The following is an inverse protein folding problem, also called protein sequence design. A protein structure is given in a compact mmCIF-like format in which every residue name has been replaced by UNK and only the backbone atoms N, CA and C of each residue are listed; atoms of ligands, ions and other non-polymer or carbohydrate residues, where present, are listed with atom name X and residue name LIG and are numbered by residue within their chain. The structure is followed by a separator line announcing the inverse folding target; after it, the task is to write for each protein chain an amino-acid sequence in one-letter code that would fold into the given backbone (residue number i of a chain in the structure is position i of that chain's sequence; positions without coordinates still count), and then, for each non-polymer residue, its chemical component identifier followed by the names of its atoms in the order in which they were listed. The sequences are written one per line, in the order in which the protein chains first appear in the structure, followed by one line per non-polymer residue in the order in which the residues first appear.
data_IF_998940713868
#
_entry.id   IF_998940713868
#
_cell.length_a   1.000
_cell.length_b   1.000
_cell.length_c   1.000
_cell.angle_alpha   90.00
_cell.angle_beta   90.00
_cell.angle_gamma   90.00
#
_symmetry.space_group_name_H-M   'P 1'
#
loop_
_entity.id
_entity.type
_entity.pdbx_description
1 polymer ?
#
# COMPACT_ATOMS: atom_id res chain seq x y z
N UNK A 1 22.13 3.36 -63.30
CA UNK A 1 21.49 2.53 -61.89
C UNK A 1 20.33 2.46 -62.23
N UNK A 2 20.28 0.63 -61.67
CA UNK A 2 19.30 0.08 -62.48
C UNK A 2 18.02 -0.19 -61.47
N UNK A 3 16.69 0.00 -61.72
CA UNK A 3 15.85 0.10 -60.98
C UNK A 3 15.21 -0.92 -59.98
N UNK A 4 16.20 -1.83 -60.01
CA UNK A 4 16.11 -3.08 -58.75
C UNK A 4 16.78 -2.34 -57.30
N UNK A 5 17.86 -1.78 -57.53
CA UNK A 5 18.81 -0.61 -56.59
C UNK A 5 18.02 0.25 -55.95
N UNK A 6 17.24 0.96 -56.64
CA UNK A 6 16.24 1.78 -55.98
C UNK A 6 15.45 1.21 -54.95
N UNK A 7 14.83 0.16 -55.52
CA UNK A 7 13.86 -0.50 -54.80
C UNK A 7 14.20 -1.11 -53.24
N UNK A 8 15.45 -1.35 -53.57
CA UNK A 8 15.75 -2.19 -52.28
C UNK A 8 16.63 -0.74 -51.30
N UNK A 9 16.59 0.93 -51.99
CA UNK A 9 17.11 1.54 -50.76
C UNK A 9 15.60 2.30 -50.18
N UNK A 10 14.84 2.46 -50.91
CA UNK A 10 13.81 2.69 -50.55
C UNK A 10 12.95 2.00 -49.39
N UNK A 11 13.17 0.51 -49.64
CA UNK A 11 12.41 -0.74 -48.97
C UNK A 11 13.04 -0.50 -47.76
N UNK A 12 14.20 -0.43 -47.57
CA UNK A 12 15.55 -0.32 -46.02
C UNK A 12 14.89 0.90 -45.36
N UNK A 13 15.29 1.99 -46.20
CA UNK A 13 14.56 2.98 -45.52
C UNK A 13 13.30 3.57 -44.85
N UNK A 14 12.25 3.05 -45.71
CA UNK A 14 10.97 3.01 -45.16
C UNK A 14 10.93 1.98 -43.68
N UNK A 15 11.58 1.17 -43.72
CA UNK A 15 11.79 -0.11 -42.72
C UNK A 15 11.94 0.82 -41.35
N UNK A 16 13.34 1.68 -41.43
CA UNK A 16 14.07 2.35 -40.54
C UNK A 16 13.34 3.38 -40.29
N UNK A 17 12.30 4.30 -41.21
CA UNK A 17 11.54 5.14 -40.53
C UNK A 17 10.07 4.48 -39.76
N UNK A 18 9.32 3.05 -39.90
CA UNK A 18 8.73 2.55 -39.11
C UNK A 18 9.42 2.45 -37.83
N UNK A 19 10.65 1.55 -37.87
CA UNK A 19 10.94 1.15 -36.32
C UNK A 19 11.16 2.69 -35.38
N UNK A 20 11.89 3.62 -36.38
CA UNK A 20 12.26 4.96 -35.44
C UNK A 20 10.38 5.40 -34.82
N UNK A 21 9.44 5.19 -36.16
CA UNK A 21 7.88 5.87 -35.47
C UNK A 21 7.23 4.50 -34.41
N UNK A 22 7.70 3.50 -34.32
CA UNK A 22 7.34 2.79 -33.31
C UNK A 22 7.98 2.67 -32.14
N UNK A 23 9.50 3.31 -31.95
CA UNK A 23 10.19 3.72 -30.81
C UNK A 23 9.54 5.26 -30.74
N UNK A 24 9.39 5.94 -31.44
CA UNK A 24 8.83 7.43 -30.91
C UNK A 24 7.41 7.44 -30.53
N UNK A 25 5.84 6.32 -30.63
CA UNK A 25 5.16 6.17 -30.52
C UNK A 25 4.94 5.27 -29.28
N UNK A 26 5.81 4.69 -28.56
CA UNK A 26 5.84 4.08 -27.33
C UNK A 26 4.99 2.58 -27.39
N UNK A 27 4.77 2.06 -28.28
CA UNK A 27 4.12 0.61 -28.87
C UNK A 27 5.42 -0.29 -28.46
N UNK A 28 6.33 0.18 -27.19
CA UNK A 28 7.00 -1.10 -26.55
C UNK A 28 5.51 -1.87 -25.72
N UNK A 29 4.75 -2.33 -25.82
CA UNK A 29 3.82 -3.47 -25.22
C UNK A 29 5.28 -4.22 -25.29
N UNK A 30 6.36 -4.02 -24.15
CA UNK A 30 7.02 -5.45 -23.41
C UNK A 30 5.91 -6.70 -22.77
N UNK A 31 6.71 -7.33 -23.88
CA UNK A 31 6.12 -8.84 -23.42
C UNK A 31 6.18 -9.13 -21.58
N UNK A 32 4.94 -8.83 -20.86
CA UNK A 32 5.31 -9.26 -19.28
C UNK A 32 6.46 -10.46 -19.23
N UNK A 33 7.38 -9.84 -18.26
CA UNK A 33 8.14 -10.61 -18.46
C UNK A 33 7.76 -11.80 -17.70
N UNK A 34 7.80 -13.07 -18.05
CA UNK A 34 7.34 -14.71 -17.42
C UNK A 34 7.79 -14.47 -16.13
N UNK A 35 7.59 -14.24 -15.38
CA UNK A 35 7.85 -14.44 -14.20
C UNK A 35 8.87 -16.11 -13.45
N UNK A 36 9.38 -16.42 -13.98
CA UNK A 36 10.38 -17.50 -13.75
C UNK A 36 10.59 -18.03 -12.30
N UNK A 37 10.28 -17.04 -11.38
CA UNK A 37 10.68 -17.02 -10.01
C UNK A 37 9.21 -17.08 -9.00
N UNK A 38 9.08 -17.93 -8.51
CA UNK A 38 7.49 -17.70 -7.70
C UNK A 38 7.51 -16.68 -6.86
N UNK A 39 6.69 -16.05 -6.91
CA UNK A 39 6.28 -14.78 -6.35
C UNK A 39 6.49 -15.09 -4.09
N UNK A 40 7.52 -14.28 -4.05
CA UNK A 40 8.21 -14.00 -2.50
C UNK A 40 7.04 -15.09 -1.64
N UNK A 41 7.22 -15.84 -0.38
CA UNK A 41 6.27 -16.37 -0.07
C UNK A 41 6.13 -15.39 1.15
N UNK A 42 4.78 -14.84 1.35
CA UNK A 42 4.59 -14.11 2.40
C UNK A 42 4.97 -14.70 3.68
N UNK A 43 6.23 -13.16 4.48
CA UNK A 43 6.44 -13.73 5.80
C UNK A 43 5.42 -14.16 6.55
N UNK A 44 5.03 -15.11 7.06
CA UNK A 44 4.35 -15.49 7.98
C UNK A 44 5.34 -14.31 9.35
N UNK A 45 4.68 -13.04 9.69
CA UNK A 45 5.20 -13.12 11.09
C UNK A 45 4.57 -14.80 12.28
N UNK A 46 6.24 -15.07 12.72
CA UNK A 46 5.93 -16.01 13.92
C UNK A 46 5.41 -14.95 14.75
N UNK A 47 4.13 -14.76 15.67
CA UNK A 47 4.34 -13.98 16.41
C UNK A 47 4.22 -14.78 17.76
N UNK A 48 5.02 -14.00 18.86
CA UNK A 48 5.40 -14.55 19.93
C UNK A 48 4.30 -14.58 21.04
N UNK A 49 3.37 -13.67 20.51
CA UNK A 49 2.13 -13.48 21.81
C UNK A 49 1.13 -13.84 21.36
N UNK A 50 0.07 -14.49 22.01
CA UNK A 50 -1.42 -14.62 21.31
C UNK A 50 -2.12 -13.14 21.51
N UNK A 51 -2.99 -13.26 20.61
CA UNK A 51 -3.85 -11.71 20.49
C UNK A 51 -4.55 -10.93 22.05
N UNK A 52 -4.74 -9.74 21.92
CA UNK A 52 -5.27 -9.40 23.33
C UNK A 52 -7.02 -9.93 22.81
N UNK A 53 -7.33 -9.54 22.08
CA UNK A 53 -8.45 -9.77 21.45
C UNK A 53 -9.08 -9.99 19.99
N UNK A 54 -9.66 -10.82 19.76
CA UNK A 54 -10.06 -11.29 18.40
C UNK A 54 -11.74 -11.32 18.31
N UNK A 55 -12.17 -11.43 16.74
CA UNK A 55 -13.21 -11.11 16.19
C UNK A 55 -13.87 -12.13 14.82
N UNK A 56 -14.75 -11.81 14.69
CA UNK A 56 -15.68 -11.94 13.24
C UNK A 56 -16.14 -11.01 13.14
N UNK A 57 -16.33 -10.10 11.89
CA UNK A 57 -17.63 -8.91 11.88
C UNK A 57 -18.14 -9.59 10.77
N UNK A 58 -18.00 -10.46 9.81
CA UNK A 58 -18.64 -11.50 8.93
C UNK A 58 -17.92 -12.44 8.27
N UNK A 59 -18.12 -13.40 7.06
CA UNK A 59 -17.28 -14.18 7.30
C UNK A 59 -16.04 -13.98 6.62
N UNK A 60 -15.83 -13.08 5.85
CA UNK A 60 -14.57 -12.47 5.35
C UNK A 60 -13.39 -11.66 5.43
N UNK A 61 -14.33 -11.23 7.01
CA UNK A 61 -13.95 -9.97 7.54
C UNK A 61 -13.47 -10.09 9.01
N UNK A 62 -12.07 -11.12 9.49
CA UNK A 62 -11.80 -11.02 10.96
C UNK A 62 -10.99 -10.19 11.30
N UNK A 63 -10.36 -10.34 12.50
CA UNK A 63 -9.57 -9.18 13.22
C UNK A 63 -9.04 -9.91 14.20
N UNK A 64 -7.96 -9.02 14.76
CA UNK A 64 -7.06 -9.35 15.73
C UNK A 64 -6.74 -7.93 16.46
N UNK A 65 -6.61 -7.70 18.08
CA UNK A 65 -5.78 -6.41 18.35
C UNK A 65 -4.58 -6.93 19.11
N UNK A 66 -3.55 -6.52 19.14
CA UNK A 66 -2.24 -6.70 19.06
C UNK A 66 -1.24 -5.90 19.94
N UNK A 67 -0.31 -6.07 20.73
CA UNK A 67 0.81 -4.73 21.06
C UNK A 67 -0.05 -4.17 22.12
N UNK A 68 -1.07 -4.29 22.43
CA UNK A 68 -2.01 -3.38 23.70
C UNK A 68 -0.86 -2.91 24.57
N UNK A 69 -1.02 -1.70 25.26
CA UNK A 69 -0.65 -0.87 26.07
C UNK A 69 -1.49 -0.27 26.87
N UNK A 70 -1.43 -0.20 27.91
CA UNK A 70 -2.14 0.99 29.16
C UNK A 70 -0.98 1.92 29.42
N UNK A 71 -1.84 3.29 29.59
CA UNK A 71 -1.61 4.86 30.22
C UNK A 71 -2.46 4.94 30.92
N UNK A 72 -2.08 6.30 31.95
CA UNK A 72 -3.38 6.53 32.71
C UNK A 72 -3.88 5.55 33.85
N UNK A 73 -2.84 5.07 34.61
CA UNK A 73 -3.43 3.48 35.32
C UNK A 73 -4.70 2.89 34.24
N UNK A 74 -4.31 2.68 33.55
CA UNK A 74 -5.59 1.87 32.85
C UNK A 74 -6.92 2.38 32.06
N UNK A 75 -6.73 3.68 31.81
CA UNK A 75 -7.99 4.80 31.28
C UNK A 75 -7.78 4.91 30.04
N UNK A 76 -6.40 4.77 29.62
CA UNK A 76 -5.85 5.04 28.18
C UNK A 76 -5.28 3.46 27.65
N UNK A 77 -5.82 3.14 27.00
CA UNK A 77 -5.72 1.86 25.92
C UNK A 77 -5.36 2.09 24.56
N UNK A 78 -3.68 1.40 24.35
CA UNK A 78 -3.24 1.73 22.82
C UNK A 78 -2.97 0.68 22.10
N UNK A 79 -3.22 0.46 20.93
CA UNK A 79 -3.24 -0.95 19.89
C UNK A 79 -3.14 -1.04 18.59
N UNK A 80 -2.77 -2.10 18.41
CA UNK A 80 -2.59 -2.37 17.07
C UNK A 80 -4.17 -3.69 16.29
N UNK A 81 -4.46 -2.84 15.90
CA UNK A 81 -5.81 -3.78 15.12
C UNK A 81 -5.03 -4.07 13.51
N UNK A 82 -5.53 -5.61 13.11
CA UNK A 82 -5.28 -6.35 12.47
C UNK A 82 -6.12 -6.88 11.87
N UNK A 83 -6.08 -6.31 10.07
CA UNK A 83 -7.46 -6.54 9.46
C UNK A 83 -6.88 -7.17 8.16
N UNK A 84 -7.46 -7.54 6.91
CA UNK A 84 -7.14 -7.97 5.68
C UNK A 84 -6.55 -7.09 5.02
N UNK A 85 -5.12 -6.90 4.29
CA UNK A 85 -4.83 -5.90 3.57
C UNK A 85 -5.27 -5.19 2.22
N UNK A 86 -6.57 -5.74 1.99
CA UNK A 86 -7.31 -5.81 1.06
C UNK A 86 -8.55 -5.12 1.45
N UNK A 87 -8.74 -4.84 2.69
CA UNK A 87 -10.45 -3.85 3.16
C UNK A 87 -10.03 -2.80 2.68
N UNK A 88 -11.35 -2.42 2.74
CA UNK A 88 -11.81 -0.77 2.01
C UNK A 88 -11.83 -0.34 3.16
N UNK A 89 -12.59 0.97 2.97
CA UNK A 89 -12.89 2.34 4.20
C UNK A 89 -14.26 1.75 4.99
N UNK A 90 -15.24 0.64 4.26
CA UNK A 90 -16.29 0.32 5.12
C UNK A 90 -15.78 -0.79 5.88
N UNK A 91 -15.02 -1.96 5.40
CA UNK A 91 -14.55 -2.85 6.24
C UNK A 91 -13.43 -2.41 7.37
N UNK A 92 -12.70 -1.24 7.48
CA UNK A 92 -12.02 -0.47 8.33
C UNK A 92 -12.88 -0.31 9.19
N UNK A 93 -13.81 0.65 8.92
CA UNK A 93 -15.03 1.38 9.67
C UNK A 93 -15.54 0.08 10.78
N UNK A 94 -16.31 -0.77 10.09
CA UNK A 94 -17.05 -1.75 10.58
C UNK A 94 -16.05 -2.52 11.13
N UNK A 95 -14.55 -2.96 11.60
CA UNK A 95 -13.60 -3.51 11.77
C UNK A 95 -13.16 -2.88 13.28
N UNK A 96 -13.28 -1.44 13.02
CA UNK A 96 -13.05 -0.67 13.70
C UNK A 96 -13.69 -0.83 14.95
N UNK A 97 -15.25 -0.59 14.88
CA UNK A 97 -16.43 -0.60 15.47
C UNK A 97 -16.33 -1.63 16.34
N UNK A 98 -16.40 -3.05 15.90
CA UNK A 98 -16.34 -4.02 16.45
C UNK A 98 -14.65 -4.53 17.56
N UNK A 99 -13.84 -3.69 17.24
CA UNK A 99 -12.27 -3.76 17.79
C UNK A 99 -12.54 -2.90 18.98
N UNK A 100 -13.37 -1.61 18.51
CA UNK A 100 -13.60 -0.85 20.02
C UNK A 100 -14.37 -1.89 21.11
N UNK A 101 -15.37 -2.31 20.29
CA UNK A 101 -16.57 -2.85 21.49
C UNK A 101 -15.81 -3.73 22.14
N UNK A 102 -15.09 -4.74 22.01
CA UNK A 102 -14.66 -6.08 22.21
C UNK A 102 -13.39 -5.08 23.36
N UNK A 103 -12.88 -4.34 22.54
CA UNK A 103 -11.66 -3.62 23.92
C UNK A 103 -12.39 -3.11 24.95
N UNK A 104 -13.81 -2.44 24.75
CA UNK A 104 -14.77 -1.76 25.96
C UNK A 104 -14.96 -2.93 27.19
N UNK A 105 -15.79 -3.45 26.19
CA UNK A 105 -15.79 -5.09 27.03
C UNK A 105 -14.73 -5.82 27.83
N UNK A 106 -13.27 -5.70 27.51
CA UNK A 106 -12.13 -6.44 28.02
C UNK A 106 -11.69 -5.40 28.84
N UNK A 107 -11.93 -4.20 29.08
CA UNK A 107 -11.32 -3.05 29.56
C UNK A 107 -12.42 -1.92 30.13
N UNK A 108 -13.14 -2.25 30.97
CA UNK A 108 -14.66 -1.23 30.81
C UNK A 108 -14.10 -0.30 31.65
N UNK A 109 -12.30 0.25 32.48
CA UNK A 109 -12.38 1.01 33.00
C UNK A 109 -11.55 2.10 31.73
N UNK A 110 -11.34 1.78 30.50
CA UNK A 110 -10.86 2.42 29.84
C UNK A 110 -11.98 3.77 29.27
N UNK A 111 -11.43 4.64 29.29
CA UNK A 111 -11.86 6.09 28.98
C UNK A 111 -11.85 6.76 27.52
N UNK A 112 -10.56 6.02 27.20
CA UNK A 112 -10.06 6.42 25.52
C UNK A 112 -9.49 4.92 25.19
N UNK A 113 -9.62 5.15 23.95
CA UNK A 113 -8.69 3.67 23.36
C UNK A 113 -8.66 4.36 21.84
N UNK A 114 -7.09 4.05 21.33
CA UNK A 114 -6.32 4.65 20.47
C UNK A 114 -6.14 2.78 19.72
N UNK A 115 -6.41 2.67 18.17
CA UNK A 115 -5.50 1.83 17.17
C UNK A 115 -5.40 2.30 16.17
N UNK A 116 -4.55 1.48 15.71
CA UNK A 116 -3.38 1.98 14.63
C UNK A 116 -4.17 0.56 13.88
N UNK A 117 -4.72 0.52 12.83
CA UNK A 117 -5.50 -0.40 11.87
C UNK A 117 -4.20 -0.66 10.82
N UNK A 118 -3.35 -2.29 10.99
CA UNK A 118 -2.34 -2.70 9.85
C UNK A 118 -3.16 -3.78 9.38
N UNK A 119 -2.73 -4.49 7.88
CA UNK A 119 -2.74 -5.88 7.52
C UNK A 119 -2.03 -6.73 8.68
N UNK A 120 -2.81 -8.07 8.45
CA UNK A 120 -1.77 -9.15 9.01
C UNK A 120 -0.08 -9.54 9.04
N UNK A 121 0.86 -8.54 8.68
CA UNK A 121 2.05 -8.48 7.91
C UNK A 121 2.89 -7.26 8.78
N UNK A 122 4.04 -7.63 9.19
CA UNK A 122 4.69 -6.31 9.72
C UNK A 122 5.13 -5.65 8.35
N UNK A 123 4.41 -4.62 8.44
CA UNK A 123 4.63 -3.78 7.41
C UNK A 123 4.54 -2.28 8.15
N UNK A 124 6.13 -1.53 7.87
CA UNK A 124 6.16 -0.59 8.52
C UNK A 124 5.14 1.10 7.66
N UNK A 125 4.78 0.43 6.39
CA UNK A 125 4.21 1.60 5.75
C UNK A 125 2.56 1.56 5.68
N UNK A 126 2.23 0.40 6.11
CA UNK A 126 1.00 0.09 5.93
C UNK A 126 0.04 0.11 7.12
N UNK A 127 0.21 1.38 7.55
CA UNK A 127 -0.78 2.31 8.72
C UNK A 127 -2.16 2.24 7.81
N UNK A 128 -3.45 1.65 7.68
CA UNK A 128 -4.60 1.74 6.56
C UNK A 128 -5.67 2.53 7.34
N UNK A 129 -5.55 2.76 8.97
CA UNK A 129 -6.40 3.62 9.53
C UNK A 129 -5.96 3.65 11.02
N UNK A 130 -5.97 5.18 11.33
CA UNK A 130 -6.06 5.32 12.59
C UNK A 130 -7.52 5.80 13.34
N UNK A 131 -7.68 5.24 15.06
CA UNK A 131 -9.18 5.20 15.48
C UNK A 131 -9.02 5.59 16.41
N UNK A 132 -9.61 6.39 16.63
CA UNK A 132 -9.30 7.07 18.76
C UNK A 132 -10.84 7.22 19.01
N UNK A 133 -11.05 6.46 20.04
CA UNK A 133 -12.62 6.63 21.11
C UNK A 133 -12.11 7.43 21.86
N UNK A 134 -13.12 8.36 22.25
CA UNK A 134 -13.00 8.80 23.52
C UNK A 134 -14.22 9.38 24.25
N UNK A 135 -15.17 8.86 25.20
CA UNK A 135 -16.38 9.35 26.14
C UNK A 135 -17.46 9.16 24.78
N UNK A 136 -17.78 8.37 24.39
CA UNK A 136 -18.32 7.53 23.00
C UNK A 136 -18.30 8.45 22.14
N UNK A 137 -17.09 9.03 21.34
CA UNK A 137 -16.99 9.52 19.73
C UNK A 137 -16.22 8.76 19.38
N UNK A 138 -16.19 8.45 18.27
CA UNK A 138 -14.76 7.81 17.51
C UNK A 138 -14.45 8.98 16.74
N UNK A 139 -13.44 9.42 16.25
CA UNK A 139 -12.01 9.58 15.44
C UNK A 139 -11.61 8.66 14.48
N UNK A 140 -11.87 8.41 12.84
CA UNK A 140 -11.16 7.56 12.15
C UNK A 140 -11.00 8.59 10.95
N UNK A 141 -9.37 8.11 11.13
CA UNK A 141 -8.33 8.52 10.21
C UNK A 141 -8.31 7.29 9.02
N UNK A 142 -8.58 7.49 7.92
CA UNK A 142 -8.45 6.99 6.48
C UNK A 142 -6.71 6.87 6.33
N UNK A 143 -5.89 5.66 6.50
CA UNK A 143 -4.54 5.76 5.78
C UNK A 143 -4.46 4.99 4.19
N UNK A 144 -6.04 4.81 3.87
CA UNK A 144 -5.85 4.04 2.27
C UNK A 144 -7.18 4.64 1.45
N UNK A 145 -7.17 5.41 0.40
CA UNK A 145 -8.02 6.42 -0.56
C UNK A 145 -9.56 5.18 -0.51
N UNK A 146 -10.82 6.26 -0.76
CA UNK A 146 -11.65 5.61 -1.31
C UNK A 146 -11.84 5.13 -2.84
N UNK A 147 -12.77 4.85 -3.18
CA UNK A 147 -12.99 4.67 -4.37
C UNK A 147 -13.45 5.67 -5.28
N UNK A 148 -13.65 6.71 -4.51
CA UNK A 148 -13.56 7.89 -5.23
C UNK A 148 -12.48 8.70 -6.00
N UNK A 149 -11.64 8.70 -4.62
CA UNK A 149 -10.52 9.76 -4.57
C UNK A 149 -9.61 8.49 -5.28
N UNK A 150 -9.45 6.97 -5.49
CA UNK A 150 -8.86 5.99 -6.49
C UNK A 150 -9.02 6.72 -7.73
N UNK A 151 -10.52 7.29 -8.35
CA UNK A 151 -10.80 7.46 -9.30
C UNK A 151 -9.97 8.48 -9.73
N UNK A 152 -10.58 9.79 -9.13
CA UNK A 152 -10.17 10.93 -9.35
C UNK A 152 -8.14 11.18 -9.20
N UNK A 153 -7.55 10.31 -8.37
CA UNK A 153 -5.73 10.55 -8.76
C UNK A 153 -5.67 9.94 -9.90
N UNK A 154 -6.31 8.74 -10.21
CA UNK A 154 -6.47 8.07 -11.27
C UNK A 154 -6.26 8.78 -12.54
N UNK A 155 -7.40 9.40 -12.85
CA UNK A 155 -8.09 10.19 -13.74
C UNK A 155 -6.77 11.36 -14.43
N UNK A 156 -5.91 11.98 -13.17
CA UNK A 156 -5.02 12.58 -13.11
C UNK A 156 -3.39 12.23 -14.54
N UNK A 157 -3.33 10.86 -13.78
CA UNK A 157 -1.99 10.56 -14.73
C UNK A 157 -2.25 10.64 -15.78
N UNK A 158 -0.86 11.03 -16.47
CA UNK A 158 -0.93 11.74 -18.14
C UNK A 158 -1.22 13.21 -18.04
N UNK A 159 -1.75 13.45 -17.34
CA UNK A 159 -2.29 15.16 -17.65
C UNK A 159 -0.92 16.01 -16.82
N UNK A 160 -0.88 17.56 -17.72
CA UNK A 160 -0.23 18.23 -16.82
C UNK A 160 -0.57 18.92 -15.69
N UNK A 161 0.26 18.93 -14.58
CA UNK A 161 0.01 19.56 -13.31
C UNK A 161 -0.08 21.10 -13.59
N UNK A 162 0.13 21.74 -12.18
CA UNK A 162 -0.41 23.34 -12.26
C UNK A 162 1.83 23.71 -12.57
N UNK A 163 2.28 23.35 -12.95
CA UNK A 163 3.53 23.37 -13.28
C UNK A 163 3.93 23.01 -14.56
N UNK A 164 2.49 22.43 -14.89
CA UNK A 164 3.11 22.48 -16.17
C UNK A 164 4.17 20.75 -16.73
N UNK A 165 4.21 20.38 -15.53
CA UNK A 165 4.64 18.98 -15.50
C UNK A 165 3.46 17.41 -15.70
N UNK A 166 4.40 16.56 -16.23
CA UNK A 166 3.16 15.57 -17.01
C UNK A 166 3.06 14.67 -15.35
N UNK A 167 2.05 14.48 -14.95
CA UNK A 167 1.52 13.83 -13.73
C UNK A 167 1.80 12.27 -13.98
N UNK A 168 2.95 11.56 -13.61
CA UNK A 168 3.30 10.46 -13.52
C UNK A 168 3.50 9.98 -11.88
N UNK A 169 2.30 9.59 -12.29
CA UNK A 169 2.31 8.38 -10.48
C UNK A 169 1.56 6.74 -10.70
N UNK A 170 2.19 5.96 -9.93
CA UNK A 170 1.42 4.74 -9.78
C UNK A 170 -0.39 4.88 -10.24
N UNK A 171 -0.57 4.12 -10.56
CA UNK A 171 -2.13 3.47 -10.73
C UNK A 171 -2.57 2.90 -9.58
N UNK A 172 -3.61 3.81 -8.97
CA UNK A 172 -4.00 3.31 -7.61
C UNK A 172 -5.41 1.86 -7.36
N UNK A 173 -5.40 1.07 -6.99
CA UNK A 173 -6.73 0.26 -6.79
C UNK A 173 -6.32 -0.27 -5.93
N UNK A 174 -7.47 -1.76 -5.17
CA UNK A 174 -7.23 -1.93 -4.24
C UNK A 174 -6.76 -3.23 -4.36
N UNK A 175 -5.38 -3.26 -3.74
CA UNK A 175 -3.90 -4.52 -3.64
C UNK A 175 -4.82 -5.25 -3.96
N UNK A 176 -4.43 -6.45 -4.86
CA UNK A 176 -4.74 -8.09 -4.93
C UNK A 176 -2.81 -8.93 -4.15
N UNK A 177 -3.18 -9.92 -3.84
CA UNK A 177 -2.38 -10.29 -3.07
C UNK A 177 -0.50 -10.06 -3.46
N UNK A 178 -0.39 -10.19 -5.08
CA UNK A 178 0.43 -10.02 -6.06
C UNK A 178 1.49 -9.04 -5.43
N UNK A 179 0.47 -7.94 -5.69
CA UNK A 179 1.04 -6.15 -5.85
C UNK A 179 1.16 -6.04 -4.16
N UNK A 180 0.57 -6.28 -3.65
CA UNK A 180 0.53 -6.15 -2.17
C UNK A 180 2.18 -6.99 -1.64
N UNK A 181 2.14 -8.41 -1.91
CA UNK A 181 3.45 -9.27 -1.20
C UNK A 181 4.51 -8.25 -2.06
N UNK A 182 4.90 -8.21 -3.37
CA UNK A 182 5.50 -7.68 -3.92
C UNK A 182 6.14 -6.24 -3.59
N UNK A 183 5.28 -5.30 -3.30
CA UNK A 183 5.34 -4.15 -2.73
C UNK A 183 6.24 -4.27 -1.40
N UNK A 184 5.42 -5.70 -0.06
CA UNK A 184 5.53 -5.54 1.11
C UNK A 184 7.13 -5.64 0.63
N UNK A 185 7.97 -6.95 0.12
CA UNK A 185 9.11 -7.57 0.12
C UNK A 185 9.92 -6.30 0.05
N UNK A 186 9.47 -5.19 -0.98
CA UNK A 186 10.40 -4.09 -1.14
C UNK A 186 10.29 -2.88 -0.21
N UNK A 187 9.51 -2.78 -0.02
CA UNK A 187 9.14 -1.21 1.57
C UNK A 187 10.35 -1.88 2.87
N UNK A 188 9.60 -3.77 3.09
CA UNK A 188 10.74 -4.24 4.23
C UNK A 188 11.99 -4.05 3.54
N UNK A 189 12.33 -4.26 2.44
CA UNK A 189 13.91 -4.02 2.09
C UNK A 189 14.71 -2.82 2.19
N UNK A 190 13.99 -1.87 1.64
CA UNK A 190 14.22 -0.29 2.13
C UNK A 190 14.19 -0.18 3.42
N UNK A 191 13.51 -0.11 4.37
CA UNK A 191 13.67 -0.45 5.76
C UNK A 191 14.44 -0.83 6.13
N UNK A 192 14.91 -2.01 6.00
CA UNK A 192 16.05 -2.83 6.20
C UNK A 192 17.81 -1.76 5.99
N UNK A 193 16.99 -1.58 4.97
CA UNK A 193 18.88 -0.85 4.27
C UNK A 193 19.06 0.69 4.92
N UNK A 194 18.04 0.97 5.04
CA UNK A 194 18.03 3.01 5.94
C UNK A 194 18.20 2.12 7.52
N UNK A 195 17.95 0.75 7.85
CA UNK A 195 18.58 0.80 9.49
C UNK A 195 19.85 0.55 9.28
N UNK A 196 20.57 -0.12 8.03
CA UNK A 196 22.00 -0.87 8.10
C UNK A 196 22.66 0.54 7.66
N UNK A 197 22.33 1.54 6.61
CA UNK A 197 23.30 2.84 6.41
C UNK A 197 21.79 3.96 6.33
N UNK A 198 21.74 4.74 7.41
CA UNK A 198 20.74 5.70 7.39
C UNK A 198 21.62 7.17 6.27
N UNK A 199 22.30 7.26 5.78
CA UNK A 199 22.71 8.26 4.87
C UNK A 199 22.74 8.10 3.62
N UNK A 200 22.21 6.73 3.11
CA UNK A 200 21.64 6.65 1.58
C UNK A 200 20.47 7.38 1.12
N UNK A 201 20.86 7.62 0.04
CA UNK A 201 19.55 8.24 -0.50
C UNK A 201 18.62 7.59 -0.93
N UNK A 202 17.09 7.86 -1.22
CA UNK A 202 16.12 6.91 -1.76
C UNK A 202 16.54 6.61 -3.28
N UNK A 203 16.88 6.60 -3.77
CA UNK A 203 17.56 5.77 -5.05
C UNK A 203 18.63 4.71 -4.65
N UNK A 204 19.74 5.16 -4.01
CA UNK A 204 20.27 3.78 -3.53
C UNK A 204 19.63 2.94 -2.57
N UNK A 205 18.85 3.28 -2.03
CA UNK A 205 17.91 2.12 -1.34
C UNK A 205 16.98 1.59 -1.72
N UNK A 206 16.56 1.98 -2.65
CA UNK A 206 15.72 1.59 -3.76
C UNK A 206 16.73 0.42 -4.76
N UNK A 207 17.32 0.72 -5.41
CA UNK A 207 18.77 -0.23 -5.81
C UNK A 207 19.17 -1.43 -5.15
N UNK A 208 19.08 -1.09 -3.44
CA UNK A 208 19.49 -2.25 -2.73
C UNK A 208 18.31 -3.09 -2.67
N UNK A 209 16.87 -2.59 -2.51
CA UNK A 209 15.84 -3.66 -2.15
C UNK A 209 15.57 -4.06 -3.26
N UNK A 210 15.94 -3.41 -4.59
CA UNK A 210 15.56 -4.24 -6.11
C UNK A 210 16.44 -5.65 -6.11
N UNK A 211 18.07 -5.32 -5.69
CA UNK A 211 18.78 -6.10 -5.81
C UNK A 211 18.61 -7.12 -4.86
N UNK A 212 18.35 -7.25 -3.42
CA UNK A 212 17.60 -8.10 -2.36
C UNK A 212 16.54 -8.80 -2.33
N UNK A 213 15.82 -8.01 -3.64
CA UNK A 213 13.93 -9.08 -3.94
C UNK A 213 14.44 -9.70 -5.38
N UNK A 214 15.45 -9.35 -6.46
CA UNK A 214 15.51 -10.01 -7.33
C UNK A 214 14.44 -9.52 -8.32
N UNK A 215 14.10 -8.28 -8.39
CA UNK A 215 13.42 -7.24 -9.11
C UNK A 215 14.07 -6.61 -10.23
N UNK A 216 13.57 -6.15 -10.85
CA UNK A 216 14.37 -5.22 -11.58
C UNK A 216 13.69 -3.79 -10.98
N UNK A 217 14.80 -2.87 -11.02
CA UNK A 217 14.35 -1.76 -10.72
C UNK A 217 13.40 -0.80 -11.36
N UNK A 218 12.74 -1.46 -11.82
CA UNK A 218 11.70 -0.09 -12.71
C UNK A 218 10.17 -1.03 -12.08
N UNK A 219 10.48 -1.87 -11.61
CA UNK A 219 8.97 -3.02 -10.99
C UNK A 219 8.95 -2.52 -9.68
N UNK A 220 10.40 -2.58 -8.42
CA UNK A 220 10.83 -2.33 -7.65
C UNK A 220 10.36 -0.99 -6.81
N UNK A 221 10.99 -0.08 -7.97
CA UNK A 221 10.15 1.78 -7.83
C UNK A 221 8.29 1.46 -8.16
N UNK A 222 7.94 1.25 -8.98
CA UNK A 222 6.46 1.18 -9.06
C UNK A 222 5.78 0.34 -7.97
N UNK A 223 6.14 -0.70 -7.46
CA UNK A 223 5.66 -1.59 -6.24
C UNK A 223 6.03 -0.11 -4.56
N UNK A 224 7.23 0.55 -4.65
CA UNK A 224 7.42 1.18 -3.66
C UNK A 224 6.40 2.47 -3.86
N UNK A 225 6.49 3.39 -5.21
CA UNK A 225 5.54 4.09 -5.14
C UNK A 225 4.14 3.91 -5.11
N UNK A 226 3.92 2.68 -5.69
CA UNK A 226 2.25 2.46 -5.16
C UNK A 226 2.04 2.16 -3.56
N UNK A 227 3.04 1.56 -3.15
CA UNK A 227 2.77 1.24 -1.60
C UNK A 227 2.79 2.64 -0.64
N UNK A 228 3.59 3.37 -0.94
CA UNK A 228 3.76 4.53 -0.43
C UNK A 228 2.47 5.74 -0.78
N UNK A 229 1.66 5.61 -1.68
CA UNK A 229 0.87 6.27 -2.61
C UNK A 229 -0.25 5.37 -1.72
N UNK A 230 -0.81 4.00 -1.77
CA UNK A 230 -1.83 4.12 -0.90
C UNK A 230 -1.96 3.53 0.72
N UNK A 231 -1.02 3.70 0.62
CA UNK A 231 -0.77 3.57 2.53
C UNK A 231 -0.09 4.77 2.65
N UNK A 232 -0.68 5.63 3.69
CA UNK A 232 -0.79 6.95 4.11
C UNK A 232 -0.82 7.39 5.84
N UNK A 233 -1.33 5.84 6.48
CA UNK A 233 -1.65 6.56 7.70
C UNK A 233 -3.46 7.16 7.71
N UNK A 234 -3.23 8.18 7.27
CA UNK A 234 -4.05 8.94 7.59
C UNK A 234 -4.43 10.17 6.54
N UNK A 235 -3.72 9.83 5.51
CA UNK A 235 -3.41 10.89 4.27
C UNK A 235 -4.81 10.64 3.57
N UNK A 236 -5.88 9.99 3.58
CA UNK A 236 -7.06 10.11 2.81
C UNK A 236 -8.25 10.91 3.48
N UNK A 237 -8.32 11.55 4.68
CA UNK A 237 -9.43 11.60 5.42
C UNK A 237 -9.82 11.27 6.60
N UNK A 238 -10.56 12.06 7.27
CA UNK A 238 -11.02 11.11 8.50
C UNK A 238 -13.08 11.61 8.48
N UNK A 239 -13.43 10.81 8.97
CA UNK A 239 -14.23 10.78 9.62
C UNK A 239 -14.97 10.71 11.36
N UNK A 240 -15.95 11.64 11.53
CA UNK A 240 -16.22 11.18 13.23
C UNK A 240 -17.73 11.02 13.55
N UNK A 241 -18.00 9.97 14.31
CA UNK A 241 -19.27 9.37 14.43
C UNK A 241 -19.29 8.81 15.90
N UNK A 242 -20.58 9.07 16.24
CA UNK A 242 -21.01 8.33 18.04
C UNK A 242 -21.17 6.90 18.09
N UNK A 243 -20.32 6.30 19.08
CA UNK A 243 -20.62 5.56 19.18
C UNK A 243 -20.57 4.68 20.68
N UNK A 244 -21.74 5.09 21.33
CA UNK A 244 -21.99 4.32 22.62
C UNK A 244 -21.87 3.22 23.13
N UNK A 245 -20.26 2.78 24.08
CA UNK A 245 -19.49 1.36 24.30
C UNK A 245 -20.61 1.16 25.08
N UNK A 246 -20.51 0.38 25.68
CA UNK A 246 -21.39 -0.43 27.05
C UNK A 246 -19.95 -0.15 28.61
#
# INVERSE_FOLDING_TARGET
MNGRTYKLVTGIISLFIALFLAWRIGLWLEPEPKQENPAPAVPSPAAKEPPFVTGTVRKDLNFEVRNVSFSDKGKTVEGIGIVGFDSDRSDLKAATVAMLKKLKEKVPAAERIVLTLKPAVECPLCAMAQAAWEQGKVALRYGIPSLEQMEEANALIGTKDKEGKTVDRPRLYRPDRETFVAGLAITQAIDAARKKNPSLGDDQLLEQAAAATGLNYAVARRGRDFMTAYYTADGYGEESFNLPLP
#
